data_IF_591789940593
#
_entry.id   IF_591789940593
#
_cell.length_a   1.000
_cell.length_b   1.000
_cell.length_c   1.000
_cell.angle_alpha   90.00
_cell.angle_beta   90.00
_cell.angle_gamma   90.00
#
_symmetry.space_group_name_H-M   'P 1'
#
loop_
_entity.id
_entity.type
_entity.pdbx_description
1 polymer ?
#
# COMPACT_ATOMS: atom_id res chain seq x y z
N UNK A 1 -0.18 6.51 -4.28
CA UNK A 1 1.22 7.01 -4.29
C UNK A 1 1.11 8.69 -4.46
N UNK A 2 2.39 9.07 -4.39
CA UNK A 2 3.61 8.88 -4.31
C UNK A 2 3.34 8.97 -2.56
N UNK A 3 2.49 9.10 -1.76
CA UNK A 3 3.12 9.54 -0.41
C UNK A 3 2.24 7.98 0.25
N UNK A 4 1.28 6.91 -0.66
CA UNK A 4 0.80 5.75 0.04
C UNK A 4 0.57 5.12 -0.65
N UNK A 5 0.71 4.11 -0.13
CA UNK A 5 0.25 2.76 -0.84
C UNK A 5 -1.05 2.06 -0.77
N UNK A 6 -1.75 1.28 -1.65
CA UNK A 6 -2.78 0.06 -2.05
C UNK A 6 -2.10 -0.92 -2.56
N UNK A 7 -3.16 -2.18 -1.19
CA UNK A 7 -2.77 -3.66 -1.26
C UNK A 7 -4.05 -4.26 -1.56
N UNK A 8 -3.89 -5.28 -2.44
CA UNK A 8 -5.55 -6.19 -2.45
C UNK A 8 -4.86 -7.73 -1.99
N UNK A 9 -5.09 -8.23 -0.81
CA UNK A 9 -4.72 -9.29 -0.34
C UNK A 9 -5.87 -9.91 0.52
N UNK A 10 -5.68 -11.24 0.16
CA UNK A 10 -6.48 -12.40 1.36
C UNK A 10 -4.90 -13.00 2.44
N UNK A 11 -5.17 -12.80 3.51
CA UNK A 11 -4.76 -13.13 4.78
C UNK A 11 -5.07 -14.47 4.62
N UNK A 12 -4.04 -15.39 5.12
CA UNK A 12 -4.09 -16.92 5.42
C UNK A 12 -4.89 -16.92 6.88
N UNK A 13 -4.41 -16.13 7.91
CA UNK A 13 -5.16 -15.98 9.37
C UNK A 13 -5.72 -14.84 9.11
N UNK A 14 -7.11 -14.70 10.50
CA UNK A 14 -7.85 -13.84 10.65
C UNK A 14 -6.91 -12.33 10.80
N UNK A 15 -6.09 -12.68 11.70
CA UNK A 15 -4.84 -11.74 12.14
C UNK A 15 -3.75 -11.63 11.37
N UNK A 16 -3.73 -12.22 10.15
CA UNK A 16 -2.52 -12.28 9.02
C UNK A 16 -2.33 -10.66 8.58
N UNK A 17 -3.19 -9.79 8.21
CA UNK A 17 -3.62 -8.60 7.72
C UNK A 17 -2.61 -7.84 8.75
N UNK A 18 -2.95 -7.64 9.42
CA UNK A 18 -2.56 -6.63 11.12
C UNK A 18 -0.87 -7.08 11.17
N UNK A 19 -1.09 -8.29 11.27
CA UNK A 19 0.28 -8.85 11.90
C UNK A 19 1.45 -8.54 10.44
N UNK A 20 0.99 -8.69 9.17
CA UNK A 20 2.27 -8.54 8.26
C UNK A 20 2.39 -7.14 8.07
N UNK A 21 1.47 -5.90 7.84
CA UNK A 21 1.54 -4.86 7.40
C UNK A 21 1.94 -4.37 8.71
N UNK A 22 1.83 -4.41 10.18
CA UNK A 22 2.38 -4.08 11.21
C UNK A 22 3.97 -4.21 11.45
N UNK A 23 4.44 -5.69 10.80
CA UNK A 23 5.76 -5.73 11.08
C UNK A 23 6.40 -5.18 9.79
N UNK A 24 5.58 -5.10 8.71
CA UNK A 24 6.56 -4.64 7.20
C UNK A 24 6.17 -2.91 7.51
N UNK A 25 5.75 -1.91 8.10
CA UNK A 25 5.65 -0.76 8.53
C UNK A 25 7.07 -0.38 9.53
N UNK A 26 6.91 -1.42 10.36
CA UNK A 26 7.29 -1.33 11.39
C UNK A 26 9.57 -1.89 10.96
N UNK A 27 9.65 -2.62 10.23
CA UNK A 27 10.68 -2.81 9.90
C UNK A 27 11.07 -1.82 8.80
N UNK A 28 10.26 -1.17 7.75
CA UNK A 28 10.58 0.18 6.50
C UNK A 28 10.83 1.27 7.96
N UNK A 29 10.12 2.10 8.91
CA UNK A 29 10.73 2.81 9.60
C UNK A 29 11.75 2.61 10.23
N UNK A 30 12.07 1.80 10.77
CA UNK A 30 13.51 1.57 11.50
C UNK A 30 14.67 1.32 10.45
N UNK A 31 14.33 0.83 9.18
CA UNK A 31 15.38 1.03 8.28
C UNK A 31 15.31 2.39 7.58
N UNK A 32 14.64 2.90 6.97
CA UNK A 32 14.64 4.44 6.96
C UNK A 32 15.27 5.53 7.77
N UNK A 33 14.87 5.41 9.11
CA UNK A 33 15.42 6.50 10.15
C UNK A 33 16.79 6.30 10.00
N UNK A 34 17.37 4.76 10.30
CA UNK A 34 18.91 4.48 10.30
C UNK A 34 19.77 4.96 9.08
N UNK A 35 18.63 4.73 7.96
CA UNK A 35 19.55 5.17 6.89
C UNK A 35 19.91 6.85 6.33
N UNK A 36 18.58 7.68 7.31
CA UNK A 36 18.80 9.15 6.97
C UNK A 36 18.96 9.72 8.30
N UNK A 37 19.22 9.45 9.46
CA UNK A 37 19.60 9.89 10.86
C UNK A 37 18.29 10.14 11.41
N UNK A 38 17.09 9.65 11.23
CA UNK A 38 15.60 10.52 11.32
C UNK A 38 15.39 9.71 12.82
N UNK A 39 13.89 10.07 13.57
CA UNK A 39 13.60 9.74 14.41
C UNK A 39 11.78 10.10 14.73
N UNK A 40 11.16 9.37 14.97
CA UNK A 40 10.04 9.69 14.50
C UNK A 40 9.64 8.60 14.03
N UNK A 41 8.12 8.80 13.53
CA UNK A 41 7.11 7.95 12.71
C UNK A 41 7.30 8.48 11.42
N UNK A 42 7.03 7.77 10.62
CA UNK A 42 6.94 7.99 8.44
C UNK A 42 5.55 7.59 8.39
N UNK A 43 4.95 6.37 8.89
CA UNK A 43 3.42 6.53 8.73
C UNK A 43 2.51 7.85 8.57
N UNK A 44 1.50 7.95 7.98
CA UNK A 44 0.34 9.02 8.91
C UNK A 44 -0.66 8.51 9.70
N UNK A 45 -0.75 7.04 9.78
CA UNK A 45 -1.33 6.11 11.11
C UNK A 45 -1.61 4.87 10.60
N UNK A 46 -2.42 4.07 11.21
CA UNK A 46 -2.76 2.42 10.90
C UNK A 46 -3.52 2.67 9.73
N UNK A 47 -2.67 1.17 9.11
CA UNK A 47 -3.73 1.22 7.74
C UNK A 47 -4.77 1.01 7.73
N UNK A 48 -6.14 1.05 6.60
CA UNK A 48 -7.40 1.21 6.73
C UNK A 48 -7.04 -0.20 5.92
N UNK A 49 -8.70 -1.18 5.73
CA UNK A 49 -8.51 -2.03 5.32
C UNK A 49 -10.08 -2.53 4.97
N UNK A 50 -11.28 -2.37 4.09
CA UNK A 50 -12.44 -2.81 3.70
C UNK A 50 -12.02 -4.64 3.07
N UNK A 51 -13.20 -5.25 3.52
CA UNK A 51 -13.63 -6.32 3.00
C UNK A 51 -14.36 -6.40 1.73
N UNK A 52 -14.27 -7.04 0.62
CA UNK A 52 -14.33 -6.83 -0.74
C UNK A 52 -14.76 -8.24 -0.85
N UNK A 53 -16.06 -8.20 -1.72
CA UNK A 53 -16.67 -9.40 -2.54
C UNK A 53 -15.71 -9.24 -4.30
N UNK A 54 -16.55 -10.58 -4.90
CA UNK A 54 -15.63 -10.46 -6.48
C UNK A 54 -15.84 -9.27 -7.11
N UNK A 55 -17.09 -8.88 -7.02
CA UNK A 55 -17.52 -7.27 -7.92
C UNK A 55 -16.59 -5.87 -7.27
N UNK A 56 -16.55 -5.92 -6.86
CA UNK A 56 -16.21 -4.92 -5.45
C UNK A 56 -14.51 -5.10 -5.89
N UNK A 57 -13.88 -6.17 -5.71
CA UNK A 57 -12.33 -6.61 -6.05
C UNK A 57 -12.09 -6.11 -7.50
N UNK A 58 -12.69 -6.37 -8.69
CA UNK A 58 -12.20 -5.98 -9.87
C UNK A 58 -12.69 -4.09 -10.04
N UNK A 59 -13.13 -3.79 -8.94
CA UNK A 59 -13.11 -2.36 -9.07
C UNK A 59 -12.07 -1.82 -8.22
N UNK A 60 -11.42 -2.24 -7.28
CA UNK A 60 -10.65 -2.42 -6.77
C UNK A 60 -9.41 -2.25 -7.41
N UNK A 61 -9.39 -3.17 -7.97
CA UNK A 61 -8.11 -3.62 -9.03
C UNK A 61 -7.75 -2.21 -10.01
N UNK A 62 -9.14 -2.58 -10.61
CA UNK A 62 -8.92 -0.77 -11.54
C UNK A 62 -8.44 0.04 -11.24
N UNK A 63 -8.82 0.20 -9.75
CA UNK A 63 -8.73 2.17 -9.24
C UNK A 63 -7.34 1.69 -9.27
N UNK A 64 -6.62 0.58 -8.35
CA UNK A 64 -5.17 1.04 -8.12
C UNK A 64 -4.79 0.73 -9.19
N UNK A 65 -4.51 0.02 -10.14
CA UNK A 65 -3.86 0.72 -11.39
C UNK A 65 -4.18 2.05 -12.36
N UNK A 66 -5.19 2.44 -11.89
CA UNK A 66 -5.54 4.20 -12.34
C UNK A 66 -5.12 4.82 -11.84
N UNK A 67 -4.99 4.65 -10.65
CA UNK A 67 -4.34 5.69 -9.57
C UNK A 67 -3.51 6.49 -10.12
N UNK A 68 -1.70 5.86 -10.38
CA UNK A 68 -0.50 6.43 -11.00
C UNK A 68 -1.27 7.32 -12.53
N UNK A 69 -2.21 6.87 -13.24
CA UNK A 69 -2.51 7.81 -14.14
C UNK A 69 -3.82 8.69 -13.68
N UNK A 70 -4.34 9.12 -12.80
CA UNK A 70 -5.52 9.98 -12.23
C UNK A 70 -4.34 10.95 -11.49
N UNK A 71 -3.38 10.42 -10.49
CA UNK A 71 -2.04 11.49 -9.90
C UNK A 71 -1.48 12.03 -11.05
N UNK A 72 -1.45 11.89 -12.04
CA UNK A 72 -0.50 12.58 -13.36
C UNK A 72 1.22 11.62 -13.36
N UNK A 73 0.81 11.30 -12.04
CA UNK A 73 2.28 9.99 -12.39
C UNK A 73 2.83 9.40 -13.64
N UNK A 74 2.17 8.65 -14.30
CA UNK A 74 2.09 8.37 -15.31
C UNK A 74 0.91 8.36 -16.33
N UNK A 75 1.20 8.59 -17.78
CA UNK A 75 -0.03 8.97 -18.60
C UNK A 75 -0.62 7.50 -19.21
N UNK A 76 0.06 5.92 -18.92
CA UNK A 76 -0.96 4.75 -19.22
C UNK A 76 -0.65 3.76 -17.68
N UNK A 77 -1.36 3.03 -17.57
CA UNK A 77 -1.23 2.03 -15.65
C UNK A 77 0.06 1.43 -16.19
N UNK A 78 0.12 0.64 -17.20
CA UNK A 78 1.30 -0.18 -18.11
C UNK A 78 2.41 0.29 -17.73
N UNK A 79 2.81 1.69 -17.51
CA UNK A 79 4.21 2.55 -17.19
C UNK A 79 4.57 2.84 -16.04
N UNK A 80 3.66 2.43 -14.99
CA UNK A 80 4.19 2.75 -13.79
C UNK A 80 4.93 1.83 -13.13
N UNK A 81 5.22 0.65 -13.29
CA UNK A 81 6.04 -0.11 -12.98
C UNK A 81 6.34 -0.68 -11.89
N UNK A 82 5.49 0.25 -10.85
CA UNK A 82 5.70 0.33 -9.21
C UNK A 82 4.18 -0.68 -8.96
N UNK A 83 3.26 -0.93 -9.77
CA UNK A 83 1.96 -1.40 -9.52
C UNK A 83 2.67 -3.00 -9.33
N UNK A 84 2.04 -3.81 -7.95
CA UNK A 84 2.33 -4.85 -7.56
C UNK A 84 0.77 -5.27 -6.62
#
# INVERSE_FOLDING_TARGET
>A
MPNHIHLIAVPETKDGLNLAVGEAHRRYIRRINFREGWRGHLWQGRFASFIMDEKYLLACARYVELNPVRSGLAKKPEEWGKSV
#
